data_IF_798074881867
#
_entry.id   IF_798074881867
#
_cell.length_a   1.000
_cell.length_b   1.000
_cell.length_c   1.000
_cell.angle_alpha   90.00
_cell.angle_beta   90.00
_cell.angle_gamma   90.00
#
_symmetry.space_group_name_H-M   'P 1'
#
loop_
_entity.id
_entity.type
_entity.pdbx_description
1 polymer ?
#
# COMPACT_ATOMS: atom_id res chain seq x y z
N UNK A 1 -15.45 -11.09 -22.67
CA UNK A 1 -14.45 -10.11 -22.00
C UNK A 1 -14.52 -9.25 -23.09
N UNK A 2 -16.03 -8.11 -22.04
CA UNK A 2 -16.77 -6.81 -22.50
C UNK A 2 -15.40 -5.76 -21.98
N UNK A 3 -14.78 -4.91 -23.04
CA UNK A 3 -13.77 -3.88 -22.72
C UNK A 3 -15.26 -2.90 -22.77
N UNK A 4 -15.19 -1.93 -21.23
CA UNK A 4 -15.79 -1.09 -21.22
C UNK A 4 -14.74 -0.25 -21.97
N UNK A 5 -15.25 0.69 -22.85
CA UNK A 5 -14.60 2.60 -23.69
C UNK A 5 -14.28 3.15 -22.69
N UNK A 6 -13.00 3.85 -22.48
CA UNK A 6 -12.74 4.82 -21.39
C UNK A 6 -13.64 5.84 -21.88
N UNK A 7 -14.07 6.40 -23.34
CA UNK A 7 -15.35 7.20 -23.46
C UNK A 7 -16.47 7.22 -22.47
N UNK A 8 -17.05 5.90 -21.68
CA UNK A 8 -17.97 5.61 -21.15
C UNK A 8 -17.84 5.50 -19.73
N UNK A 9 -16.52 5.76 -19.04
CA UNK A 9 -16.30 6.25 -17.58
C UNK A 9 -16.37 7.72 -17.40
N UNK A 10 -18.09 7.84 -17.51
CA UNK A 10 -17.63 9.38 -16.56
C UNK A 10 -17.01 9.36 -15.35
N UNK A 11 -16.67 10.55 -15.36
CA UNK A 11 -15.53 11.47 -14.39
C UNK A 11 -17.00 11.80 -13.46
N UNK A 12 -17.27 11.02 -12.42
CA UNK A 12 -18.14 11.26 -11.33
C UNK A 12 -17.71 12.94 -10.90
N UNK A 13 -18.28 13.83 -11.91
CA UNK A 13 -18.19 15.26 -11.55
C UNK A 13 -19.54 15.53 -10.71
N UNK A 14 -19.20 15.93 -9.44
CA UNK A 14 -20.68 16.31 -8.16
C UNK A 14 -20.96 14.81 -7.35
N UNK A 15 -20.30 14.56 -6.52
CA UNK A 15 -20.65 14.18 -5.60
C UNK A 15 -20.62 15.09 -4.30
N UNK A 16 -22.10 15.77 -4.10
CA UNK A 16 -21.75 16.31 -2.72
C UNK A 16 -21.02 16.07 -1.40
N UNK A 17 -20.25 17.16 -0.90
CA UNK A 17 -19.53 17.00 0.11
C UNK A 17 -20.03 16.58 1.74
N UNK A 18 -21.44 15.96 1.83
CA UNK A 18 -22.39 15.74 2.69
C UNK A 18 -20.92 14.23 3.13
N UNK A 19 -20.56 13.96 4.22
CA UNK A 19 -19.74 13.42 5.11
C UNK A 19 -20.42 12.35 4.68
N UNK A 20 -20.70 11.14 3.68
CA UNK A 20 -21.30 9.96 3.14
C UNK A 20 -19.96 9.07 4.40
N UNK A 21 -20.54 9.57 5.44
CA UNK A 21 -20.02 7.79 6.22
C UNK A 21 -20.35 6.50 5.93
N UNK A 22 -21.00 6.22 4.91
CA UNK A 22 -20.98 5.04 4.06
C UNK A 22 -19.74 4.10 4.63
N UNK A 23 -20.05 3.72 5.89
CA UNK A 23 -19.44 3.06 6.52
C UNK A 23 -19.19 1.14 5.30
N UNK A 24 -18.00 1.19 5.78
CA UNK A 24 -17.37 -0.05 4.67
C UNK A 24 -18.39 -1.18 4.93
N UNK A 25 -18.68 -2.48 3.92
CA UNK A 25 -20.14 -3.08 4.33
C UNK A 25 -19.14 -4.08 5.25
N UNK A 26 -19.58 -4.90 6.34
CA UNK A 26 -19.44 -6.00 7.19
C UNK A 26 -18.30 -7.32 6.53
N UNK A 27 -18.85 -7.56 5.31
CA UNK A 27 -18.07 -8.14 5.03
C UNK A 27 -16.58 -7.63 4.20
N UNK A 28 -16.42 -6.74 4.15
CA UNK A 28 -14.71 -6.00 3.60
C UNK A 28 -14.16 -5.91 4.79
N UNK A 29 -14.39 -6.12 5.82
CA UNK A 29 -13.48 -5.98 7.23
C UNK A 29 -13.06 -7.44 7.32
N UNK A 30 -11.41 -7.16 7.30
CA UNK A 30 -10.30 -8.28 7.88
C UNK A 30 -10.45 -8.43 8.86
N UNK A 31 -9.52 -9.54 9.39
CA UNK A 31 -9.44 -9.69 10.84
C UNK A 31 -7.82 -9.90 10.81
N UNK A 32 -7.46 -9.17 12.00
CA UNK A 32 -6.04 -8.71 11.87
C UNK A 32 -5.71 -10.25 12.79
N UNK A 33 -4.44 -10.87 12.37
CA UNK A 33 -3.82 -12.26 12.32
C UNK A 33 -2.39 -11.52 12.33
N UNK A 34 -1.92 -11.73 14.10
CA UNK A 34 -0.51 -11.30 14.08
C UNK A 34 -0.64 -13.32 14.26
N UNK A 35 1.17 -13.94 13.93
CA UNK A 35 1.53 -14.68 14.08
C UNK A 35 3.96 -14.39 13.74
N UNK A 36 3.81 -15.76 14.36
CA UNK A 36 5.53 -15.68 14.40
C UNK A 36 6.21 -15.29 13.10
N UNK A 37 6.22 -15.64 11.93
CA UNK A 37 6.02 -14.92 10.17
C UNK A 37 6.13 -13.72 10.43
N UNK A 38 4.90 -13.03 10.70
CA UNK A 38 4.59 -11.43 10.77
C UNK A 38 5.44 -10.64 11.47
N UNK A 39 5.81 -10.99 12.68
CA UNK A 39 7.03 -10.44 13.18
C UNK A 39 8.54 -11.10 12.76
N UNK A 40 8.68 -11.64 11.94
CA UNK A 40 9.94 -11.82 11.73
C UNK A 40 10.22 -10.68 10.62
N UNK A 41 8.81 -10.85 9.48
CA UNK A 41 9.14 -9.83 8.36
C UNK A 41 9.06 -8.35 8.84
N UNK A 42 8.34 -8.01 10.16
CA UNK A 42 8.04 -6.96 10.85
C UNK A 42 9.84 -6.22 11.29
N UNK A 43 10.38 -7.19 11.47
CA UNK A 43 12.02 -6.90 12.51
C UNK A 43 12.89 -6.72 11.08
N UNK A 44 12.46 -7.65 10.22
CA UNK A 44 13.50 -7.74 8.83
C UNK A 44 13.32 -6.29 8.54
N UNK A 45 11.88 -5.61 7.97
CA UNK A 45 11.60 -4.59 7.18
C UNK A 45 12.26 -3.05 7.79
N UNK A 46 12.02 -3.13 9.45
CA UNK A 46 12.52 -2.42 10.54
C UNK A 46 14.31 -2.24 10.85
N UNK A 47 15.02 -3.43 11.13
CA UNK A 47 16.32 -3.55 11.05
C UNK A 47 16.93 -3.05 9.62
N UNK A 48 16.38 -3.07 8.44
CA UNK A 48 17.33 -3.16 6.98
C UNK A 48 16.61 -1.81 6.71
N UNK A 49 15.86 -1.12 7.04
CA UNK A 49 15.25 0.53 7.21
C UNK A 49 14.79 0.26 5.06
N UNK A 50 13.91 -0.74 5.83
CA UNK A 50 13.48 -0.97 4.04
C UNK A 50 11.62 -0.35 4.44
N UNK A 51 11.46 -0.38 3.22
CA UNK A 51 9.93 0.41 3.24
C UNK A 51 9.18 -0.70 2.21
N UNK A 52 7.67 -1.40 2.46
CA UNK A 52 7.55 -2.21 1.71
C UNK A 52 5.98 -1.35 1.21
N UNK A 53 5.35 -1.56 0.08
CA UNK A 53 3.70 -1.39 -0.77
C UNK A 53 2.90 -1.79 0.58
N UNK A 54 3.02 -3.31 1.12
CA UNK A 54 2.14 -3.43 2.39
C UNK A 54 1.64 -2.04 3.18
N UNK A 55 2.59 -1.74 3.69
CA UNK A 55 2.95 -0.83 4.84
C UNK A 55 2.21 0.53 4.23
N UNK A 56 3.04 0.87 3.37
CA UNK A 56 3.12 2.26 2.53
C UNK A 56 1.33 2.76 1.93
N UNK A 57 0.93 1.23 1.40
CA UNK A 57 -0.27 1.49 0.85
C UNK A 57 -1.18 1.09 1.56
N UNK A 58 -1.08 0.73 2.63
CA UNK A 58 -2.12 0.53 3.69
C UNK A 58 -3.17 -0.96 3.35
N UNK A 59 -2.27 -1.74 3.33
CA UNK A 59 -2.66 -3.14 2.39
C UNK A 59 -3.37 -4.02 3.79
N UNK A 60 -5.08 -4.09 3.39
CA UNK A 60 -5.37 -4.71 4.28
C UNK A 60 -5.19 -6.52 4.46
N UNK A 61 -4.41 -6.56 3.22
CA UNK A 61 -3.99 -8.33 3.44
C UNK A 61 -2.52 -8.40 3.83
N UNK A 62 -1.94 -7.24 4.62
CA UNK A 62 -0.69 -6.97 5.54
C UNK A 62 -0.28 -8.22 6.20
N UNK A 63 -1.24 -8.35 6.77
CA UNK A 63 -1.11 -9.70 8.21
C UNK A 63 -1.19 -10.98 7.73
N UNK A 64 -1.94 -10.91 6.46
CA UNK A 64 -2.05 -12.69 5.81
C UNK A 64 -0.61 -12.85 5.16
N UNK A 65 -0.37 -11.78 4.26
CA UNK A 65 1.07 -12.21 3.47
C UNK A 65 2.10 -12.18 4.11
N UNK A 66 2.48 -11.58 5.30
CA UNK A 66 3.76 -11.64 6.23
C UNK A 66 3.68 -12.59 6.97
N UNK A 67 2.13 -13.07 7.03
CA UNK A 67 2.36 -14.63 8.25
C UNK A 67 2.56 -15.54 7.48
N UNK A 68 2.35 -15.42 6.15
CA UNK A 68 2.79 -16.61 4.68
C UNK A 68 4.43 -16.39 4.35
N UNK A 69 4.66 -15.67 4.85
CA UNK A 69 6.55 -15.18 4.93
C UNK A 69 6.16 -14.14 3.46
N UNK A 70 5.42 -13.24 2.89
CA UNK A 70 5.80 -13.14 1.70
C UNK A 70 5.33 -11.29 1.65
N UNK A 71 6.71 -10.34 1.07
CA UNK A 71 6.18 -9.43 1.49
C UNK A 71 6.91 -8.37 -0.51
N UNK A 72 6.30 -7.25 -0.30
CA UNK A 72 6.37 -6.52 -1.70
C UNK A 72 7.02 -5.37 -0.98
N UNK A 73 8.61 -5.25 -1.49
CA UNK A 73 9.48 -4.61 -1.20
C UNK A 73 8.74 -2.93 -1.69
N UNK A 74 9.09 -1.40 -1.68
CA UNK A 74 8.71 -0.65 -2.39
C UNK A 74 10.30 0.10 -2.15
N UNK A 75 10.98 -0.16 -3.14
CA UNK A 75 12.33 1.18 -3.63
C UNK A 75 12.86 1.88 -3.81
N UNK A 76 13.51 2.67 -3.39
CA UNK A 76 14.00 4.32 -3.93
C UNK A 76 12.53 5.32 -2.32
N UNK A 77 12.44 4.26 -1.41
CA UNK A 77 12.04 5.20 -0.65
C UNK A 77 10.23 5.24 -0.51
N UNK A 78 9.63 6.07 0.58
CA UNK A 78 8.37 5.83 0.98
C UNK A 78 7.66 7.17 0.24
N UNK A 79 8.10 8.02 -0.64
CA UNK A 79 7.48 9.14 -1.29
C UNK A 79 7.82 9.26 -2.68
N UNK A 80 6.48 8.95 -3.00
CA UNK A 80 6.40 9.16 -4.81
C UNK A 80 5.86 10.30 -5.28
N UNK A 81 6.26 10.70 -7.03
CA UNK A 81 6.49 12.06 -7.05
C UNK A 81 5.48 12.46 -7.89
N UNK A 82 4.15 10.84 -8.00
CA UNK A 82 3.15 11.09 -8.86
C UNK A 82 1.90 11.37 -8.05
N UNK A 83 0.93 11.58 -8.06
CA UNK A 83 -0.37 11.86 -6.92
C UNK A 83 -1.73 10.89 -7.92
N UNK A 84 -1.40 9.21 -8.15
CA UNK A 84 -2.66 9.23 -8.40
C UNK A 84 -3.60 8.74 -7.31
N UNK A 85 -5.13 8.80 -7.88
CA UNK A 85 -6.01 9.03 -6.95
C UNK A 85 -6.44 7.99 -6.21
N UNK A 86 -6.26 6.79 -6.37
CA UNK A 86 -6.19 5.98 -5.69
C UNK A 86 -5.68 5.14 -4.64
N UNK A 87 -4.12 5.84 -5.30
CA UNK A 87 -2.89 5.12 -4.28
C UNK A 87 -2.30 5.93 -3.01
N UNK A 88 -2.52 5.11 -1.78
CA UNK A 88 -2.04 5.72 -0.42
C UNK A 88 -0.67 6.38 0.33
N UNK A 89 0.15 5.82 -0.92
CA UNK A 89 1.35 6.62 -1.01
C UNK A 89 1.92 7.44 -0.59
N UNK A 90 2.81 8.39 0.17
CA UNK A 90 3.23 9.86 0.61
C UNK A 90 3.33 10.31 -0.58
N UNK A 91 3.03 11.51 -1.54
CA UNK A 91 3.30 12.16 -2.22
C UNK A 91 4.22 13.23 -2.00
N UNK A 92 5.34 13.86 -2.51
CA UNK A 92 6.26 14.81 -2.44
C UNK A 92 7.55 14.79 -3.19
N UNK A 93 8.61 15.19 -2.66
CA UNK A 93 9.76 15.48 -3.14
C UNK A 93 10.79 14.39 -2.28
N UNK A 94 11.03 13.27 -2.40
CA UNK A 94 11.93 12.13 -2.15
C UNK A 94 13.39 12.31 -1.62
N UNK A 95 14.03 11.48 -0.74
CA UNK A 95 14.90 12.20 0.05
C UNK A 95 16.15 11.57 -1.01
N UNK A 96 17.44 11.82 -1.01
CA UNK A 96 18.56 11.45 -2.25
C UNK A 96 18.61 9.59 -2.50
N UNK A 97 18.75 9.63 -3.53
CA UNK A 97 18.76 7.82 -3.48
C UNK A 97 19.79 7.13 -2.75
N UNK A 98 19.26 6.32 -1.95
CA UNK A 98 20.42 5.31 -1.40
C UNK A 98 21.03 3.98 -1.99
N UNK A 99 22.15 4.52 -2.92
CA UNK A 99 22.97 3.01 -3.18
C UNK A 99 23.09 1.75 -2.46
N UNK A 100 22.61 1.62 -0.86
CA UNK A 100 22.91 0.44 -0.44
C UNK A 100 21.99 -0.44 -0.32
N UNK A 101 20.64 0.34 -0.50
CA UNK A 101 19.18 -0.15 -0.83
C UNK A 101 19.07 -1.71 -1.45
N UNK A 102 19.70 -1.94 -2.76
CA UNK A 102 19.71 -3.27 -2.96
C UNK A 102 20.30 -4.26 -2.43
N UNK A 103 21.86 -4.08 -1.64
CA UNK A 103 21.96 -5.06 -0.82
C UNK A 103 21.78 -5.37 0.57
N UNK A 104 20.24 -4.29 1.14
CA UNK A 104 19.55 -4.69 1.80
C UNK A 104 18.47 -5.21 1.57
N UNK A 105 17.63 -5.72 0.58
CA UNK A 105 17.03 -6.53 -0.09
C UNK A 105 17.59 -8.16 -0.50
N UNK A 106 18.47 -7.91 -1.21
CA UNK A 106 19.20 -9.21 -1.68
C UNK A 106 20.00 -9.94 -0.68
#
# INVERSE_FOLDING_TARGET
MTFIPTSEISRSKNIPDEPNTLRLPPWFRVRIQSGPRYQVIRQLVDTHHLHTICEEARCPNLWECWNQGTATFLILGDICTRRCGYCSVTTGRPLPLDPDEPQRIG
#
